data_IF_982574409794
#
_entry.id   IF_982574409794
#
_cell.length_a   1.000
_cell.length_b   1.000
_cell.length_c   1.000
_cell.angle_alpha   90.00
_cell.angle_beta   90.00
_cell.angle_gamma   90.00
#
_symmetry.space_group_name_H-M   'P 1'
#
loop_
_entity.id
_entity.type
_entity.pdbx_description
1 polymer ?
#
# COMPACT_ATOMS: atom_id res chain seq x y z
N UNK A 1 19.15 -32.75 12.77
CA UNK A 1 18.82 -31.73 13.35
C UNK A 1 19.31 -30.21 13.55
N UNK A 2 19.57 -29.99 15.08
CA UNK A 2 20.13 -29.36 15.84
C UNK A 2 21.35 -28.96 14.88
N UNK A 3 21.86 -29.76 14.26
CA UNK A 3 23.15 -29.21 13.96
C UNK A 3 23.08 -28.63 12.26
N UNK A 4 21.93 -28.87 11.79
CA UNK A 4 21.39 -27.84 10.24
C UNK A 4 21.12 -26.92 11.06
N UNK A 5 20.50 -26.41 11.71
CA UNK A 5 19.84 -25.22 12.11
C UNK A 5 21.19 -24.40 12.52
N UNK A 6 21.89 -24.82 13.79
CA UNK A 6 23.28 -23.93 13.89
C UNK A 6 24.05 -23.41 12.93
N UNK A 7 24.21 -24.50 11.27
CA UNK A 7 25.04 -24.13 10.47
C UNK A 7 23.98 -23.14 9.76
N UNK A 8 23.00 -22.88 9.50
CA UNK A 8 22.02 -22.37 8.80
C UNK A 8 22.09 -20.93 9.50
N UNK A 9 21.77 -20.69 10.55
CA UNK A 9 22.22 -19.43 11.83
C UNK A 9 23.70 -18.89 11.59
N UNK A 10 24.26 -19.89 11.38
CA UNK A 10 26.30 -19.63 11.71
C UNK A 10 26.47 -18.78 9.87
N UNK A 11 25.84 -19.16 9.40
CA UNK A 11 25.44 -18.79 7.34
C UNK A 11 25.32 -17.51 7.38
N UNK A 12 23.90 -17.30 8.21
CA UNK A 12 23.05 -16.21 7.72
C UNK A 12 23.81 -14.85 8.74
N UNK A 13 24.20 -15.30 9.59
CA UNK A 13 25.05 -14.17 11.16
C UNK A 13 26.46 -13.98 9.77
N UNK A 14 27.47 -14.80 9.58
CA UNK A 14 28.46 -14.31 8.81
C UNK A 14 27.28 -13.57 7.23
N UNK A 15 26.66 -13.70 6.80
CA UNK A 15 26.26 -13.02 5.64
C UNK A 15 25.94 -11.54 6.10
N UNK A 16 24.86 -11.63 7.39
CA UNK A 16 24.45 -10.15 7.62
C UNK A 16 25.95 -9.63 8.53
N UNK A 17 26.66 -9.85 9.02
CA UNK A 17 27.96 -9.14 9.47
C UNK A 17 28.61 -8.62 8.23
N UNK A 18 28.65 -9.59 7.32
CA UNK A 18 29.38 -8.73 5.75
C UNK A 18 28.51 -7.70 5.36
N UNK A 19 27.11 -7.90 5.40
CA UNK A 19 25.89 -6.88 5.29
C UNK A 19 26.24 -5.25 5.48
N UNK A 20 26.52 -5.51 7.48
CA UNK A 20 26.43 -4.57 7.61
C UNK A 20 27.68 -3.99 7.76
N UNK A 21 28.96 -4.38 7.55
CA UNK A 21 30.28 -3.93 8.29
C UNK A 21 30.58 -4.15 9.41
N UNK A 22 32.04 -3.88 9.52
CA UNK A 22 32.40 -2.93 10.70
C UNK A 22 32.38 -1.73 10.95
N UNK A 23 31.16 -1.43 10.78
CA UNK A 23 30.75 0.25 11.07
C UNK A 23 30.95 0.39 12.26
N UNK A 24 31.27 1.78 12.75
CA UNK A 24 30.86 2.14 14.44
C UNK A 24 29.27 1.95 14.77
N UNK A 25 28.21 1.53 14.04
CA UNK A 25 27.07 1.77 13.90
C UNK A 25 26.44 0.12 15.10
N UNK A 26 25.77 1.00 16.23
CA UNK A 26 25.40 0.24 17.46
C UNK A 26 23.68 -0.83 16.33
N UNK A 27 24.23 -2.08 16.92
CA UNK A 27 23.14 -3.26 16.28
C UNK A 27 22.07 -2.71 17.77
N UNK A 28 21.22 -2.53 17.70
CA UNK A 28 20.61 -3.03 18.44
C UNK A 28 19.63 -4.36 18.93
N UNK A 29 19.68 -4.81 19.41
CA UNK A 29 18.83 -6.43 19.65
C UNK A 29 17.93 -6.03 20.06
N UNK A 30 16.85 -6.24 19.07
CA UNK A 30 15.17 -6.13 19.26
C UNK A 30 14.98 -6.66 20.42
N UNK A 31 13.83 -6.33 20.82
CA UNK A 31 12.72 -6.89 22.21
C UNK A 31 12.80 -8.57 21.75
N UNK A 32 13.01 -9.41 22.66
CA UNK A 32 12.20 -11.15 22.51
C UNK A 32 10.77 -11.07 22.03
N UNK A 33 11.40 -12.06 20.64
CA UNK A 33 9.65 -12.34 19.83
C UNK A 33 10.09 -11.69 18.87
N UNK A 34 10.92 -10.11 18.56
CA UNK A 34 10.70 -9.86 16.99
C UNK A 34 12.02 -10.20 16.29
N UNK A 35 11.95 -11.33 15.43
CA UNK A 35 12.80 -11.77 14.63
C UNK A 35 13.52 -10.51 13.77
N UNK A 36 14.13 -9.98 13.90
CA UNK A 36 14.87 -8.82 13.52
C UNK A 36 16.10 -8.30 13.68
N UNK A 37 16.53 -7.60 12.84
CA UNK A 37 18.03 -7.08 13.19
C UNK A 37 17.81 -5.61 12.72
N UNK A 38 18.67 -4.35 13.48
CA UNK A 38 18.39 -3.03 13.06
C UNK A 38 19.71 -2.59 13.08
N UNK A 39 20.14 -1.89 12.12
CA UNK A 39 21.12 -0.66 11.96
C UNK A 39 21.00 0.53 11.81
N UNK A 40 21.00 1.70 13.44
CA UNK A 40 21.02 2.59 13.61
C UNK A 40 22.06 3.64 13.71
N UNK A 41 21.54 4.78 13.05
CA UNK A 41 22.23 5.88 12.91
C UNK A 41 21.67 6.85 14.23
N UNK A 42 22.99 7.69 14.89
CA UNK A 42 22.28 8.94 15.59
C UNK A 42 22.60 10.28 15.10
N UNK A 43 22.80 10.44 13.92
CA UNK A 43 22.52 11.41 12.80
C UNK A 43 21.24 12.35 12.79
N UNK A 44 21.67 13.68 13.20
CA UNK A 44 20.46 14.92 13.20
C UNK A 44 19.70 14.67 11.50
N UNK A 45 18.88 14.64 11.73
CA UNK A 45 18.12 14.49 10.23
C UNK A 45 17.77 16.75 10.16
N UNK A 46 17.39 17.22 9.55
CA UNK A 46 17.10 18.66 9.24
C UNK A 46 15.15 18.68 9.32
N UNK A 47 15.23 18.63 11.03
CA UNK A 47 13.61 19.01 11.17
C UNK A 47 13.49 20.89 11.22
N UNK A 48 12.44 21.31 11.21
CA UNK A 48 11.87 22.92 11.73
C UNK A 48 11.91 22.52 13.08
N UNK A 49 11.59 23.95 13.57
CA UNK A 49 11.71 24.12 14.74
C UNK A 49 10.84 23.52 15.53
N UNK A 50 9.87 23.78 15.34
CA UNK A 50 8.32 23.26 15.57
C UNK A 50 8.65 21.31 15.89
N UNK A 51 9.54 21.02 15.52
CA UNK A 51 9.83 19.29 15.17
C UNK A 51 11.24 19.29 16.22
N UNK A 52 11.86 19.83 16.68
CA UNK A 52 13.27 19.55 17.34
C UNK A 52 13.20 18.37 18.90
N UNK A 53 11.72 18.20 19.22
CA UNK A 53 11.13 17.73 20.38
C UNK A 53 11.94 15.82 19.44
N UNK A 54 11.89 15.65 18.24
CA UNK A 54 12.53 14.56 17.61
C UNK A 54 13.78 14.12 17.09
N UNK A 55 14.61 14.99 17.56
CA UNK A 55 16.33 15.59 17.25
C UNK A 55 16.95 14.54 17.27
N UNK A 56 16.80 13.87 18.72
CA UNK A 56 17.76 12.96 19.14
C UNK A 56 17.45 11.62 18.81
N UNK A 57 16.48 11.24 18.25
CA UNK A 57 15.65 10.00 17.85
C UNK A 57 16.35 9.08 16.78
N UNK A 58 17.29 7.98 16.89
CA UNK A 58 18.10 7.31 16.13
C UNK A 58 17.00 6.83 15.28
N UNK A 59 17.70 6.95 13.55
CA UNK A 59 17.59 6.49 12.73
C UNK A 59 17.70 5.31 12.22
N UNK A 60 17.12 4.62 11.58
CA UNK A 60 16.63 2.90 10.93
C UNK A 60 17.68 3.10 9.69
N UNK A 61 19.22 2.36 9.57
CA UNK A 61 19.71 2.72 8.11
C UNK A 61 19.51 1.37 7.31
N UNK A 62 19.13 0.07 8.38
CA UNK A 62 18.74 -1.12 7.55
C UNK A 62 18.09 -1.76 8.42
N UNK A 63 17.02 -2.51 7.88
CA UNK A 63 16.23 -3.77 8.74
C UNK A 63 16.69 -4.98 7.94
N UNK A 64 17.29 -6.20 8.71
CA UNK A 64 17.37 -7.64 8.35
C UNK A 64 16.13 -8.32 8.95
N UNK A 65 15.11 -8.70 8.08
CA UNK A 65 14.35 -10.26 9.07
C UNK A 65 14.59 -11.28 9.04
N UNK A 66 14.64 -11.71 10.07
CA UNK A 66 14.77 -13.19 10.55
C UNK A 66 13.26 -13.93 10.36
N UNK A 67 13.55 -14.99 9.07
CA UNK A 67 12.48 -15.85 9.11
C UNK A 67 11.83 -17.38 9.83
N UNK A 68 11.09 -17.48 10.57
CA UNK A 68 10.04 -16.78 9.95
C UNK A 68 9.26 -15.06 10.74
N UNK A 69 8.93 -14.55 10.72
CA UNK A 69 8.86 -13.23 11.20
C UNK A 69 7.53 -13.45 11.58
N UNK A 70 6.34 -13.78 12.52
CA UNK A 70 5.47 -13.44 12.92
C UNK A 70 5.36 -12.41 13.98
N UNK A 71 4.38 -11.82 13.70
CA UNK A 71 3.81 -10.58 14.92
C UNK A 71 2.23 -10.96 15.79
N UNK A 72 2.18 -10.78 16.99
CA UNK A 72 1.21 -10.96 17.25
C UNK A 72 0.52 -9.75 17.95
N UNK A 73 0.01 -8.89 17.66
CA UNK A 73 -1.03 -8.03 17.77
C UNK A 73 -2.01 -7.73 18.15
N UNK A 74 -2.55 -6.97 19.05
CA UNK A 74 -3.93 -6.80 19.86
C UNK A 74 -5.48 -6.95 19.01
N UNK A 75 -5.06 -6.33 18.00
CA UNK A 75 -6.10 -6.30 16.97
C UNK A 75 -5.87 -7.10 15.24
N UNK A 76 -6.34 -6.94 14.52
CA UNK A 76 -7.03 -7.41 13.57
C UNK A 76 -7.56 -6.88 12.32
N UNK A 77 -7.98 -5.32 12.89
CA UNK A 77 -8.64 -4.89 11.99
C UNK A 77 -8.58 -3.25 12.65
N UNK A 78 -9.32 -2.01 11.63
CA UNK A 78 -8.52 -1.07 11.89
C UNK A 78 -10.11 0.05 11.79
N UNK A 79 -10.67 0.74 12.60
CA UNK A 79 -11.60 1.03 12.46
C UNK A 79 -11.62 2.35 12.28
N UNK A 80 -12.63 3.04 11.59
CA UNK A 80 -13.05 4.96 11.36
C UNK A 80 -12.18 5.27 10.21
N UNK A 81 -12.36 6.51 10.41
CA UNK A 81 -11.25 7.70 9.39
C UNK A 81 -10.54 8.55 9.97
N UNK A 82 -9.24 8.77 10.23
CA UNK A 82 -8.45 9.65 10.53
C UNK A 82 -9.04 11.34 10.29
N UNK A 83 -9.25 12.14 11.64
CA UNK A 83 -9.71 13.21 11.71
C UNK A 83 -8.52 14.01 11.56
N UNK A 84 -8.39 15.37 11.14
CA UNK A 84 -7.52 16.39 11.07
C UNK A 84 -7.75 17.04 12.09
N UNK A 85 -6.81 17.41 12.73
CA UNK A 85 -6.31 19.06 13.94
C UNK A 85 -6.25 19.88 13.54
N UNK A 86 -6.47 21.10 13.89
CA UNK A 86 -5.95 22.70 13.41
C UNK A 86 -5.19 22.93 14.56
N UNK A 87 -4.21 22.29 15.27
CA UNK A 87 -2.49 22.22 16.01
C UNK A 87 -2.22 20.98 15.86
N UNK A 88 -0.69 21.86 15.83
CA UNK A 88 0.37 21.06 15.92
C UNK A 88 0.21 19.74 17.01
N UNK A 89 -0.01 18.29 16.59
CA UNK A 89 -0.26 17.62 17.57
C UNK A 89 1.11 17.07 18.45
N UNK A 90 1.85 17.57 17.75
CA UNK A 90 3.82 17.65 18.42
C UNK A 90 4.07 18.50 19.59
N UNK A 91 3.32 19.60 20.09
CA UNK A 91 3.71 20.87 20.24
C UNK A 91 3.53 20.01 21.71
N UNK A 92 4.60 20.88 22.58
CA UNK A 92 5.04 20.60 23.97
C UNK A 92 5.21 18.73 24.21
N UNK A 93 5.07 18.31 23.35
CA UNK A 93 5.56 16.86 23.64
C UNK A 93 7.02 16.22 23.89
N UNK A 94 7.14 15.72 24.54
CA UNK A 94 8.82 15.34 25.14
C UNK A 94 9.03 13.35 25.18
N UNK A 95 10.04 13.25 24.14
CA UNK A 95 9.92 12.16 23.93
C UNK A 95 11.39 11.39 24.37
N UNK A 96 11.22 10.31 24.88
CA UNK A 96 12.99 9.36 25.70
C UNK A 96 13.66 9.40 24.44
N UNK A 97 14.70 9.53 23.87
CA UNK A 97 15.20 8.54 22.57
C UNK A 97 15.45 7.36 22.57
N UNK A 98 15.68 6.58 24.18
CA UNK A 98 15.87 5.30 24.10
C UNK A 98 15.21 4.47 24.23
N UNK A 99 13.74 5.53 23.80
CA UNK A 99 12.04 4.33 23.21
C UNK A 99 11.85 4.48 22.39
N UNK A 100 12.05 5.08 21.63
CA UNK A 100 12.03 5.87 19.87
C UNK A 100 12.85 5.26 18.53
N UNK A 101 12.49 4.83 17.49
CA UNK A 101 13.01 4.79 16.26
C UNK A 101 12.24 5.51 15.79
N UNK A 102 12.93 6.33 14.26
CA UNK A 102 12.58 6.30 13.34
C UNK A 102 13.22 5.83 12.08
N UNK A 103 11.89 5.29 11.65
CA UNK A 103 11.85 4.59 9.94
C UNK A 103 11.47 5.68 8.86
N UNK A 104 12.67 6.39 8.34
CA UNK A 104 12.34 7.10 7.09
C UNK A 104 12.37 6.10 5.87
N UNK A 105 10.88 6.56 5.76
CA UNK A 105 9.84 5.59 4.89
C UNK A 105 9.60 6.30 3.09
N UNK A 106 9.96 6.10 2.04
CA UNK A 106 9.33 6.68 1.22
C UNK A 106 8.39 6.14 1.01
N UNK A 107 7.38 7.40 0.82
CA UNK A 107 5.57 6.55 0.47
C UNK A 107 5.72 7.60 -0.92
N UNK A 108 5.70 6.58 -2.25
CA UNK A 108 5.46 7.22 -3.17
C UNK A 108 6.75 7.93 -3.29
N UNK A 109 6.49 8.96 -4.15
CA UNK A 109 7.99 10.38 -3.77
C UNK A 109 8.14 10.99 -2.96
N UNK A 110 6.90 11.23 -1.98
CA UNK A 110 7.35 11.33 -0.39
C UNK A 110 8.04 11.06 0.37
N UNK A 111 8.93 11.73 1.44
CA UNK A 111 9.96 10.99 2.31
C UNK A 111 8.95 11.60 3.92
N UNK A 112 8.52 10.68 4.11
CA UNK A 112 7.63 10.37 5.62
C UNK A 112 8.70 9.68 7.01
N UNK A 113 9.20 10.59 7.84
CA UNK A 113 10.06 10.46 9.11
C UNK A 113 8.50 9.25 9.94
N UNK A 114 8.59 8.35 10.19
CA UNK A 114 8.06 7.05 10.72
C UNK A 114 8.63 7.16 12.40
N UNK A 115 8.24 7.95 13.16
CA UNK A 115 8.94 7.70 14.20
C UNK A 115 8.00 6.46 15.11
N UNK A 116 8.58 5.96 16.16
CA UNK A 116 7.49 4.85 16.71
C UNK A 116 8.09 4.68 17.53
N UNK A 117 7.46 4.21 18.95
CA UNK A 117 7.83 3.60 20.09
C UNK A 117 8.53 2.07 20.06
N UNK A 118 9.23 1.49 20.99
CA UNK A 118 9.87 0.33 21.10
C UNK A 118 8.85 -0.31 21.23
N UNK A 119 7.78 -0.52 21.89
CA UNK A 119 6.89 -1.13 21.98
C UNK A 119 6.15 -1.75 20.80
N UNK A 120 5.93 -0.96 19.81
CA UNK A 120 5.72 -1.37 18.36
C UNK A 120 6.37 -1.57 17.46
N UNK A 121 7.65 -2.12 18.54
CA UNK A 121 8.55 -2.38 17.14
C UNK A 121 8.50 -3.36 16.19
N UNK A 122 7.84 -4.13 16.28
CA UNK A 122 7.33 -5.39 15.36
C UNK A 122 6.56 -5.01 14.01
N UNK A 123 5.57 -3.52 14.52
CA UNK A 123 4.66 -2.37 12.97
C UNK A 123 6.06 -1.92 12.86
N UNK A 124 7.02 -1.34 13.54
CA UNK A 124 7.73 -0.62 12.57
C UNK A 124 9.02 -1.30 12.04
N UNK A 125 9.37 -2.31 12.30
CA UNK A 125 9.80 -3.32 11.02
C UNK A 125 9.17 -3.82 9.83
N UNK A 126 8.04 -3.91 10.19
CA UNK A 126 7.42 -3.96 9.04
C UNK A 126 7.15 -3.45 7.91
N UNK A 127 7.26 -2.35 8.35
CA UNK A 127 7.26 -1.06 7.28
C UNK A 127 8.96 -1.72 6.06
N UNK A 128 9.18 -2.32 6.39
CA UNK A 128 10.42 -2.20 5.19
C UNK A 128 9.78 -3.40 3.99
N UNK A 129 8.57 -3.93 4.28
CA UNK A 129 8.20 -4.91 3.37
C UNK A 129 7.52 -3.98 2.48
N UNK A 130 7.03 -2.81 3.01
CA UNK A 130 6.05 -1.89 2.28
C UNK A 130 6.37 -0.45 1.84
N UNK A 131 7.07 -0.09 2.58
CA UNK A 131 7.82 1.25 1.97
C UNK A 131 9.26 1.01 1.40
N UNK A 132 10.00 1.87 0.82
CA UNK A 132 11.07 1.95 0.45
C UNK A 132 11.96 2.89 1.78
N UNK A 133 13.00 1.37 2.75
CA UNK A 133 13.51 2.68 3.53
C UNK A 133 14.62 3.74 2.21
N UNK A 134 14.52 4.72 2.52
CA UNK A 134 15.11 6.04 2.43
C UNK A 134 17.05 5.54 3.08
N UNK A 135 17.39 5.95 2.12
CA UNK A 135 19.61 6.06 2.47
C UNK A 135 19.75 8.04 3.18
N UNK A 136 20.42 7.31 4.18
CA UNK A 136 21.40 8.68 4.59
C UNK A 136 21.50 9.67 3.90
N UNK A 137 21.90 9.44 2.13
CA UNK A 137 22.15 10.40 1.28
C UNK A 137 20.71 11.34 1.03
N UNK A 138 19.49 10.43 1.14
CA UNK A 138 18.08 10.84 0.69
C UNK A 138 17.67 11.73 1.64
N UNK A 139 18.10 11.64 2.94
CA UNK A 139 17.45 12.16 4.08
C UNK A 139 18.12 13.57 4.76
N UNK A 140 19.24 13.03 5.11
CA UNK A 140 20.60 13.99 5.75
C UNK A 140 19.94 15.50 5.83
N UNK A 141 20.25 15.89 4.44
CA UNK A 141 19.70 17.17 4.34
C UNK A 141 18.78 17.84 3.60
N UNK A 142 17.26 17.80 4.01
CA UNK A 142 15.92 17.09 3.34
C UNK A 142 15.14 17.13 4.65
N UNK A 143 14.29 18.19 4.28
CA UNK A 143 13.19 18.54 5.27
C UNK A 143 12.26 17.37 4.63
N UNK A 144 11.64 16.67 5.42
CA UNK A 144 10.50 15.44 5.20
C UNK A 144 9.23 16.21 4.88
N UNK A 145 8.75 15.07 3.95
CA UNK A 145 7.10 15.79 3.84
C UNK A 145 6.07 15.20 4.71
N UNK A 146 6.28 14.42 5.43
CA UNK A 146 5.42 14.27 6.27
C UNK A 146 5.92 13.49 7.50
N UNK A 147 5.67 13.69 8.85
CA UNK A 147 6.05 13.16 10.41
C UNK A 147 4.99 12.59 10.87
N UNK A 148 5.12 11.42 11.33
CA UNK A 148 4.01 10.69 11.67
C UNK A 148 5.12 9.80 13.36
N UNK A 149 4.06 9.97 13.90
CA UNK A 149 4.15 9.61 15.33
C UNK A 149 3.43 8.36 15.85
N UNK A 150 3.99 7.15 16.65
CA UNK A 150 2.93 5.84 16.23
C UNK A 150 3.43 5.24 17.64
N UNK A 151 2.40 5.48 18.83
CA UNK A 151 2.66 4.69 20.17
C UNK A 151 3.03 5.68 21.07
N UNK A 152 2.55 6.97 21.18
CA UNK A 152 3.05 8.17 21.86
C UNK A 152 2.13 8.01 23.59
N UNK A 153 2.09 7.75 24.63
CA UNK A 153 1.68 7.47 25.52
C UNK A 153 1.70 9.04 26.54
N UNK A 154 0.52 9.58 26.73
CA UNK A 154 0.38 10.72 28.03
C UNK A 154 -1.10 10.64 28.32
N UNK A 155 -1.41 9.70 28.59
CA UNK A 155 -2.86 9.46 28.88
C UNK A 155 -4.32 9.93 27.88
N UNK A 156 -3.80 10.64 27.29
CA UNK A 156 -5.11 10.61 26.57
C UNK A 156 -4.71 10.11 24.77
N UNK A 157 -6.30 10.37 24.33
CA UNK A 157 -6.25 9.39 23.21
C UNK A 157 -6.11 10.15 21.86
N UNK A 158 -4.92 10.36 21.39
CA UNK A 158 -4.50 10.50 20.15
C UNK A 158 -5.25 9.40 18.52
N UNK A 159 -5.14 10.28 17.54
CA UNK A 159 -5.76 9.20 16.37
C UNK A 159 -6.16 10.67 15.22
N UNK A 160 -5.05 11.41 14.96
CA UNK A 160 -5.72 12.36 14.14
C UNK A 160 -4.02 12.67 13.06
N UNK A 161 -4.07 13.84 12.11
CA UNK A 161 -3.20 14.53 11.35
C UNK A 161 -3.38 15.77 11.64
N UNK A 162 -2.56 16.58 10.71
CA UNK A 162 -2.18 18.56 10.81
C UNK A 162 -1.79 18.62 9.56
N UNK A 163 -2.54 18.96 9.09
CA UNK A 163 -1.27 20.13 7.91
C UNK A 163 -0.60 20.82 8.41
N UNK A 164 0.72 21.27 8.21
CA UNK A 164 1.55 22.48 8.36
C UNK A 164 1.85 23.15 6.87
N UNK A 165 1.22 24.50 6.89
CA UNK A 165 1.47 25.17 5.79
C UNK A 165 2.63 25.97 6.27
N UNK A 166 3.19 26.47 7.12
CA UNK A 166 4.35 27.37 7.59
C UNK A 166 5.10 26.08 6.86
N UNK A 167 5.59 25.23 7.36
CA UNK A 167 6.59 24.34 6.74
C UNK A 167 6.07 23.26 5.57
N UNK A 168 4.73 23.35 5.09
CA UNK A 168 4.69 22.81 4.24
C UNK A 168 4.83 21.30 4.14
N UNK A 169 4.37 20.93 5.40
CA UNK A 169 4.36 19.21 5.75
C UNK A 169 2.73 18.98 5.98
N UNK A 170 3.05 17.60 6.27
CA UNK A 170 1.82 16.87 7.07
C UNK A 170 2.68 15.96 8.30
N UNK A 171 1.63 15.91 9.38
CA UNK A 171 2.02 15.21 10.85
C UNK A 171 0.57 14.80 11.05
N UNK A 172 0.87 13.50 12.26
CA UNK A 172 0.64 12.86 12.26
C UNK A 172 0.97 12.15 13.73
N UNK A 173 -0.06 12.24 14.84
CA UNK A 173 0.06 11.57 16.13
C UNK A 173 -1.05 10.59 16.07
N UNK A 174 -0.70 8.91 16.78
CA UNK A 174 -1.51 8.08 17.17
C UNK A 174 -0.89 7.39 18.95
N UNK A 175 -1.93 7.55 19.46
CA UNK A 175 -1.39 7.13 20.83
C UNK A 175 -1.06 5.64 20.90
N UNK A 176 -0.47 5.35 21.98
CA UNK A 176 0.10 3.61 22.58
C UNK A 176 -1.17 3.72 23.23
N UNK A 177 -2.26 2.35 22.58
CA UNK A 177 -3.54 1.66 23.49
C UNK A 177 -3.60 0.48 22.48
N UNK A 178 -4.15 -0.54 23.29
CA UNK A 178 -4.65 -1.45 22.48
C UNK A 178 -4.73 -1.62 21.17
N UNK A 179 -6.04 -0.35 21.39
CA UNK A 179 -7.00 -0.30 20.15
C UNK A 179 -6.14 -0.06 18.98
N UNK A 180 -5.45 0.71 19.24
CA UNK A 180 -4.41 1.12 17.20
C UNK A 180 -2.97 -0.04 17.58
N UNK A 181 -3.21 -1.12 18.45
CA UNK A 181 -2.44 -2.12 18.47
C UNK A 181 -2.44 -3.05 16.90
N UNK A 182 -2.16 -2.04 15.68
CA UNK A 182 -2.34 -2.80 14.27
C UNK A 182 -1.86 -2.25 13.19
N UNK A 183 -0.79 -2.75 12.60
CA UNK A 183 -0.37 -2.72 11.58
C UNK A 183 -1.18 -1.21 10.40
N UNK A 184 -2.03 -2.26 10.71
CA UNK A 184 -3.19 -0.97 9.65
C UNK A 184 -3.44 0.24 10.10
N UNK A 185 -3.42 0.64 11.30
CA UNK A 185 -3.19 1.96 11.32
C UNK A 185 -1.72 2.90 11.35
N UNK A 186 -0.54 2.14 11.59
CA UNK A 186 0.43 2.60 11.03
C UNK A 186 0.27 2.52 9.45
N UNK A 187 0.23 2.12 8.42
CA UNK A 187 0.20 1.90 7.14
C UNK A 187 -0.60 3.13 6.49
N UNK A 188 -2.48 3.07 7.00
CA UNK A 188 -3.15 3.48 6.67
C UNK A 188 -2.92 5.37 7.08
N UNK A 189 -2.66 5.60 7.67
CA UNK A 189 -2.40 6.77 8.36
C UNK A 189 -0.94 7.59 7.50
N UNK A 190 -0.04 7.09 7.20
CA UNK A 190 1.03 7.13 6.15
C UNK A 190 0.33 7.46 4.94
N UNK A 191 -0.36 6.50 4.59
CA UNK A 191 -1.29 6.86 3.11
C UNK A 191 -2.18 7.91 3.27
N UNK A 192 -2.86 8.32 4.43
CA UNK A 192 -3.70 9.33 4.59
C UNK A 192 -2.83 10.64 4.56
N UNK A 193 -1.43 10.74 5.35
CA UNK A 193 -0.85 11.89 4.40
C UNK A 193 -0.59 12.03 3.47
N UNK A 194 -0.09 11.42 2.77
CA UNK A 194 0.45 10.76 1.17
C UNK A 194 -0.55 11.62 0.51
N UNK A 195 -2.16 11.07 0.32
CA UNK A 195 -2.79 11.44 -0.17
C UNK A 195 -3.88 13.06 -0.22
N UNK A 196 -3.53 12.94 1.21
CA UNK A 196 -4.04 15.15 1.61
C UNK A 196 -3.27 15.84 1.19
N UNK A 197 -1.88 15.41 1.01
CA UNK A 197 -0.92 16.22 0.41
C UNK A 197 -0.58 15.92 -1.22
N UNK A 198 -0.78 15.29 -1.32
CA UNK A 198 -0.80 15.06 -3.18
C UNK A 198 -2.38 15.72 -3.86
N UNK A 199 -3.62 15.76 -3.29
CA UNK A 199 -4.96 16.40 -3.25
C UNK A 199 -4.08 17.88 -3.29
N UNK A 200 -3.30 18.02 -2.51
CA UNK A 200 -3.06 19.81 -2.26
C UNK A 200 -1.97 19.93 -3.42
N UNK A 201 -1.37 19.32 -3.93
CA UNK A 201 -0.83 19.39 -4.94
C UNK A 201 -1.20 19.25 -6.77
N UNK A 202 -2.56 18.85 -6.70
CA UNK A 202 -3.72 18.80 -7.68
C UNK A 202 -3.49 17.35 -8.53
N UNK A 203 -2.96 16.52 -7.71
CA UNK A 203 -3.03 15.13 -8.09
C UNK A 203 -4.19 14.69 -7.36
N UNK A 204 -4.72 13.28 -8.14
CA UNK A 204 -5.76 12.13 -7.47
C UNK A 204 -5.80 11.44 -7.25
N UNK A 205 -4.92 10.89 -5.74
CA UNK A 205 -5.02 9.41 -4.90
C UNK A 205 -6.18 8.51 -5.47
N UNK A 206 -5.73 7.15 -5.99
CA UNK A 206 -6.90 6.42 -5.91
C UNK A 206 -6.23 4.66 -4.64
N UNK A 207 -7.88 4.34 -4.70
CA UNK A 207 -7.71 2.92 -4.20
C UNK A 207 -7.44 1.80 -5.19
N UNK A 208 -6.74 1.05 -5.41
CA UNK A 208 -6.69 0.64 -6.69
C UNK A 208 -5.56 -0.30 -6.95
N UNK A 209 -5.03 -1.40 -8.11
CA UNK A 209 -3.90 -2.19 -7.97
C UNK A 209 -3.92 -1.30 -10.07
N UNK A 210 -2.47 -1.52 -10.02
CA UNK A 210 -2.24 -1.46 -11.63
C UNK A 210 -1.16 -2.75 -11.84
N UNK A 211 -1.37 -3.15 -12.92
CA UNK A 211 -0.33 -4.41 -13.36
C UNK A 211 -0.54 -3.22 -15.19
N UNK A 212 1.30 -3.97 -15.35
CA UNK A 212 1.93 -4.20 -16.47
C UNK A 212 1.22 -5.28 -17.43
N UNK A 213 1.45 -5.15 -18.55
CA UNK A 213 1.10 -6.76 -18.83
C UNK A 213 2.05 -6.30 -20.33
N UNK A 214 3.56 -7.02 -20.45
CA UNK A 214 4.09 -7.22 -21.64
C UNK A 214 3.05 -8.39 -22.80
N UNK A 215 2.63 -8.23 -23.59
CA UNK A 215 2.16 -9.45 -24.75
C UNK A 215 3.46 -10.08 -25.06
N UNK A 216 3.07 -11.24 -26.03
CA UNK A 216 3.81 -11.78 -26.31
C UNK A 216 4.48 -11.52 -27.91
N UNK A 217 3.44 -10.69 -28.50
CA UNK A 217 3.77 -9.38 -29.46
C UNK A 217 4.72 -8.29 -29.29
N UNK A 218 5.05 -8.12 -27.99
CA UNK A 218 6.02 -6.78 -27.58
C UNK A 218 5.09 -5.69 -27.38
N UNK A 219 3.87 -6.10 -27.56
CA UNK A 219 2.65 -4.79 -27.00
C UNK A 219 2.70 -4.81 -25.50
N UNK A 220 2.69 -3.61 -24.94
CA UNK A 220 2.53 -3.26 -23.30
C UNK A 220 1.50 -2.78 -23.27
N UNK A 221 0.40 -3.18 -22.40
CA UNK A 221 -1.16 -2.79 -21.39
C UNK A 221 -0.73 -2.21 -20.06
N UNK A 222 -1.48 -1.06 -19.53
CA UNK A 222 -1.41 -0.57 -18.11
C UNK A 222 -2.32 -0.75 -17.79
N UNK A 223 -2.91 -1.76 -17.05
CA UNK A 223 -4.46 -1.46 -16.55
C UNK A 223 -4.70 -1.45 -15.05
N UNK A 224 -5.36 -0.54 -14.82
CA UNK A 224 -5.93 0.29 -13.51
C UNK A 224 -7.53 -0.28 -12.96
N UNK A 225 -7.20 -0.86 -11.59
CA UNK A 225 -8.22 -1.36 -11.58
C UNK A 225 -8.84 -1.10 -10.34
N UNK A 226 -9.58 -0.30 -10.28
CA UNK A 226 -10.22 0.39 -8.69
C UNK A 226 -10.96 0.07 -7.93
N UNK A 227 -10.83 0.52 -6.72
CA UNK A 227 -12.20 -0.22 -5.77
C UNK A 227 -11.35 -0.53 -4.44
N UNK A 228 -12.18 -1.13 -3.51
CA UNK A 228 -11.95 -0.78 -2.13
C UNK A 228 -11.47 -1.92 -1.92
N UNK A 229 -11.10 -2.50 -0.38
CA UNK A 229 -10.78 -3.80 -0.06
C UNK A 229 -11.92 -4.98 -0.36
N UNK A 230 -11.27 -6.33 -1.05
CA UNK A 230 -12.73 -6.98 -1.11
C UNK A 230 -13.65 -6.84 -2.62
N UNK A 231 -12.93 -5.88 -3.15
CA UNK A 231 -13.80 -5.41 -4.74
C UNK A 231 -13.43 -6.64 -5.98
N UNK A 232 -12.87 -7.11 -5.49
CA UNK A 232 -11.75 -8.30 -6.42
C UNK A 232 -10.78 -7.78 -7.42
N UNK A 233 -9.85 -7.22 -7.09
CA UNK A 233 -8.51 -6.46 -7.65
C UNK A 233 -8.01 -7.23 -8.28
N UNK A 234 -7.45 -7.33 -6.43
CA UNK A 234 -6.03 -8.58 -7.04
C UNK A 234 -6.21 -10.08 -7.11
N UNK A 235 -7.51 -10.55 -6.90
CA UNK A 235 -8.15 -11.89 -7.65
C UNK A 235 -8.40 -11.91 -9.10
N UNK A 236 -8.51 -10.98 -9.50
CA UNK A 236 -8.57 -10.86 -11.16
C UNK A 236 -7.21 -10.80 -11.29
N UNK A 237 -6.29 -9.85 -11.05
CA UNK A 237 -5.11 -9.88 -11.33
C UNK A 237 -4.03 -10.96 -11.23
N UNK A 238 -4.74 -12.24 -10.26
CA UNK A 238 -4.17 -13.31 -10.05
C UNK A 238 -4.81 -14.32 -11.42
N UNK A 239 -5.84 -14.47 -11.72
CA UNK A 239 -6.49 -14.81 -12.74
C UNK A 239 -6.10 -14.65 -14.25
N UNK A 240 -5.50 -13.64 -14.30
CA UNK A 240 -4.96 -12.85 -15.61
C UNK A 240 -3.05 -13.41 -16.01
N UNK A 241 -2.98 -13.94 -14.60
CA UNK A 241 -1.65 -14.16 -14.45
C UNK A 241 -1.94 -16.00 -15.11
N UNK A 242 -2.81 -16.16 -14.63
CA UNK A 242 -2.96 -18.15 -14.78
C UNK A 242 -3.23 -18.31 -16.19
N UNK A 243 -4.62 -17.66 -16.74
CA UNK A 243 -5.77 -17.38 -17.65
C UNK A 243 -4.35 -16.48 -18.87
N UNK A 244 -3.68 -15.75 -18.76
CA UNK A 244 -2.65 -15.16 -19.54
C UNK A 244 -1.70 -15.91 -19.95
N UNK A 245 -1.06 -17.04 -19.39
CA UNK A 245 -0.05 -17.81 -19.75
C UNK A 245 0.43 -18.10 -20.68
N UNK A 246 0.07 -18.21 -21.84
CA UNK A 246 -0.15 -17.89 -23.18
C UNK A 246 0.21 -17.13 -23.91
N UNK A 247 -0.41 -15.69 -23.80
CA UNK A 247 -0.18 -14.57 -24.25
C UNK A 247 0.71 -13.25 -23.73
N UNK A 248 0.70 -13.81 -22.42
CA UNK A 248 1.61 -12.36 -21.80
C UNK A 248 3.02 -13.07 -21.67
N UNK A 249 4.19 -12.22 -22.08
CA UNK A 249 5.63 -12.16 -21.86
C UNK A 249 5.58 -12.72 -20.14
N UNK A 250 5.38 -10.74 -19.95
CA UNK A 250 5.63 -10.14 -18.99
C UNK A 250 4.41 -9.59 -17.80
N UNK A 251 4.24 -9.56 -16.91
CA UNK A 251 3.22 -9.16 -15.71
C UNK A 251 4.21 -8.58 -14.68
N UNK A 252 4.09 -7.14 -14.49
CA UNK A 252 4.26 -7.04 -13.52
C UNK A 252 3.42 -5.89 -12.73
N UNK A 253 3.37 -6.04 -11.45
CA UNK A 253 2.63 -5.49 -10.64
C UNK A 253 2.81 -4.60 -9.85
N UNK A 254 2.40 -2.97 -10.38
CA UNK A 254 3.38 -2.45 -10.12
C UNK A 254 3.23 -1.91 -8.88
N UNK A 255 1.85 -1.73 -8.61
CA UNK A 255 1.19 -1.40 -7.21
C UNK A 255 -0.45 -2.29 -7.14
N UNK A 256 -0.40 -2.56 -5.94
CA UNK A 256 -2.10 -3.66 -5.08
C UNK A 256 -2.61 -2.64 -4.07
N UNK A 257 -2.37 -1.52 -3.99
CA UNK A 257 -3.49 -0.75 -2.41
C UNK A 257 -3.76 0.68 -2.88
N UNK A 258 -2.77 1.02 -3.07
CA UNK A 258 -2.67 2.97 -3.74
C UNK A 258 -2.08 3.10 -4.46
N UNK A 259 -2.18 3.98 -5.52
CA UNK A 259 -2.01 4.53 -6.50
C UNK A 259 -2.35 5.86 -6.46
N UNK A 260 -1.33 7.00 -7.77
CA UNK A 260 -1.37 8.31 -7.93
C UNK A 260 -2.15 8.66 -8.85
N UNK A 261 -2.80 9.14 -9.54
CA UNK A 261 -2.71 9.52 -11.20
C UNK A 261 -2.23 11.03 -11.03
N UNK A 262 -1.92 11.66 -11.92
CA UNK A 262 -0.87 13.49 -11.96
C UNK A 262 -0.82 13.22 -13.68
N UNK A 263 -0.51 14.49 -13.80
CA UNK A 263 0.06 15.14 -15.08
C UNK A 263 0.94 15.25 -15.50
N UNK A 264 1.49 14.73 -16.63
CA UNK A 264 3.19 15.03 -17.21
C UNK A 264 3.15 16.15 -17.59
N UNK A 265 3.65 16.64 -17.95
CA UNK A 265 4.19 18.73 -18.71
C UNK A 265 3.15 18.70 -20.54
N UNK A 266 2.54 17.40 -20.65
CA UNK A 266 1.93 17.67 -21.93
C UNK A 266 0.38 17.61 -21.41
N UNK A 267 -0.03 17.35 -20.12
CA UNK A 267 -1.12 17.02 -19.72
C UNK A 267 -1.55 15.38 -19.96
N UNK A 268 -0.90 14.36 -19.93
CA UNK A 268 -1.32 13.43 -19.97
C UNK A 268 -1.29 13.05 -18.77
N UNK A 269 -2.47 11.96 -18.85
CA UNK A 269 -2.88 11.19 -17.53
C UNK A 269 -1.78 10.05 -17.12
N UNK A 270 -1.04 10.28 -16.06
CA UNK A 270 -0.12 9.29 -16.06
C UNK A 270 -0.35 8.51 -14.78
N UNK A 271 -0.07 7.11 -14.06
CA UNK A 271 -0.22 6.71 -12.69
C UNK A 271 1.08 6.38 -12.31
N UNK A 272 1.47 5.89 -11.10
CA UNK A 272 2.28 5.56 -10.13
C UNK A 272 1.95 4.82 -8.87
N UNK A 273 2.37 4.09 -8.50
CA UNK A 273 2.02 3.64 -7.24
C UNK A 273 2.57 4.43 -5.44
N UNK A 274 2.23 4.04 -4.64
CA UNK A 274 2.88 4.51 -2.98
C UNK A 274 4.04 3.16 -2.22
N UNK A 275 3.36 1.88 -2.68
CA UNK A 275 4.18 1.32 -1.60
C UNK A 275 4.62 -0.08 -2.23
N UNK A 276 5.79 -0.26 -2.32
CA UNK A 276 6.83 -1.54 -2.85
C UNK A 276 5.96 -2.83 -2.53
N UNK A 277 5.10 -3.28 -1.20
CA UNK A 277 4.54 -4.40 -0.73
C UNK A 277 3.09 -4.36 -1.27
N UNK A 278 2.55 -4.95 -0.58
CA UNK A 278 1.09 -5.69 -0.16
C UNK A 278 0.47 -6.19 1.44
N UNK A 279 -0.40 -5.62 1.78
CA UNK A 279 -0.74 -5.92 3.03
C UNK A 279 -1.95 -6.59 2.81
N UNK A 280 -2.20 -8.09 2.93
CA UNK A 280 -3.45 -8.38 1.97
C UNK A 280 -3.83 -9.19 3.09
N UNK A 281 -4.71 -10.18 3.46
CA UNK A 281 -5.21 -11.42 3.97
C UNK A 281 -4.56 -12.46 3.50
N UNK A 282 -4.50 -13.19 4.31
CA UNK A 282 -3.76 -14.62 4.49
C UNK A 282 -4.39 -15.95 3.97
N UNK A 283 -5.82 -15.82 4.03
CA UNK A 283 -7.03 -16.61 3.31
C UNK A 283 -7.32 -16.13 1.97
N UNK A 284 -7.01 -14.81 1.67
CA UNK A 284 -6.87 -14.30 0.06
C UNK A 284 -5.34 -14.70 -0.89
N UNK A 285 -4.88 -15.20 -0.36
CA UNK A 285 -3.31 -15.40 -1.04
C UNK A 285 -3.69 -16.50 -2.03
N UNK A 286 -3.74 -16.62 -3.46
CA UNK A 286 -3.58 -18.08 -4.12
C UNK A 286 -1.90 -18.61 -3.64
N UNK A 287 -2.25 -20.17 -4.06
CA UNK A 287 -0.99 -20.98 -3.53
C UNK A 287 0.43 -20.22 -4.67
N UNK A 288 0.09 -19.71 -5.77
CA UNK A 288 0.80 -19.30 -6.63
C UNK A 288 1.80 -17.61 -6.09
N UNK A 289 1.27 -16.97 -5.51
CA UNK A 289 1.45 -15.72 -5.22
C UNK A 289 2.71 -15.91 -4.07
N UNK A 290 2.74 -16.77 -2.84
CA UNK A 290 3.30 -16.44 -1.48
C UNK A 290 4.75 -16.95 -1.65
N UNK A 291 4.88 -18.14 -2.83
CA UNK A 291 6.33 -18.90 -2.40
C UNK A 291 7.30 -18.56 -2.30
N UNK A 292 7.30 -17.90 -3.77
CA UNK A 292 8.33 -17.02 -3.86
C UNK A 292 9.35 -15.95 -2.74
N UNK A 293 8.37 -15.17 -2.06
CA UNK A 293 8.66 -14.33 -0.98
C UNK A 293 8.18 -14.49 0.57
N UNK A 294 7.61 -15.92 0.57
CA UNK A 294 7.49 -16.25 2.03
C UNK A 294 8.53 -15.74 2.87
N UNK A 295 9.76 -16.25 2.61
CA UNK A 295 10.99 -16.10 3.39
C UNK A 295 11.01 -14.76 3.95
N UNK A 296 10.83 -13.57 3.18
CA UNK A 296 10.72 -12.36 3.55
C UNK A 296 9.37 -11.18 4.10
N UNK A 297 8.03 -12.65 4.15
CA UNK A 297 6.95 -12.17 4.57
C UNK A 297 7.14 -12.04 6.20
N UNK A 298 6.49 -11.17 6.04
CA UNK A 298 5.78 -10.91 7.76
C UNK A 298 4.15 -11.35 8.15
N UNK A 299 4.18 -12.19 8.74
CA UNK A 299 2.79 -12.88 9.03
C UNK A 299 2.48 -12.15 10.28
N UNK A 300 0.87 -11.50 10.23
CA UNK A 300 -0.01 -10.72 11.42
C UNK A 300 -1.11 -11.81 11.87
N UNK A 301 -0.94 -12.10 13.05
CA UNK A 301 -2.27 -13.38 13.57
C UNK A 301 -2.11 -14.16 13.21
N UNK A 302 -1.48 -14.99 12.68
CA UNK A 302 -1.93 -16.15 11.26
C UNK A 302 -3.00 -16.89 11.75
N UNK A 303 -3.20 -17.29 13.52
CA UNK A 303 -3.79 -17.70 14.00
C UNK A 303 -4.94 -17.67 14.58
N UNK A 304 -5.61 -16.32 13.96
CA UNK A 304 -6.63 -15.46 14.17
C UNK A 304 -7.32 -14.70 12.71
N UNK A 305 -8.88 -15.36 13.01
CA UNK A 305 -9.60 -14.40 11.71
C UNK A 305 -9.20 -13.33 11.17
N UNK A 306 -8.94 -12.84 10.03
CA UNK A 306 -8.45 -11.77 9.46
C UNK A 306 -7.05 -11.73 9.55
N UNK A 307 -6.16 -12.67 9.56
CA UNK A 307 -4.53 -12.80 9.48
C UNK A 307 -4.16 -12.00 8.57
N UNK A 308 -3.19 -11.39 8.54
CA UNK A 308 -2.53 -10.73 7.80
C UNK A 308 -1.15 -11.14 7.35
N UNK A 309 -0.54 -10.56 5.98
CA UNK A 309 0.63 -10.63 5.18
C UNK A 309 1.04 -9.70 4.78
N UNK A 310 2.42 -9.11 5.17
CA UNK A 310 2.80 -8.42 4.20
C UNK A 310 4.21 -8.87 3.53
N UNK A 311 3.99 -8.38 2.49
CA UNK A 311 5.40 -9.53 1.26
C UNK A 311 5.32 -8.15 0.40
N UNK A 312 6.36 -7.95 0.09
CA UNK A 312 7.18 -7.52 -1.03
C UNK A 312 6.51 -7.88 -2.16
N UNK A 313 6.33 -6.82 -3.04
CA UNK A 313 6.05 -7.28 -4.40
C UNK A 313 6.33 -6.72 -5.58
N UNK A 314 7.23 -5.59 -5.51
CA UNK A 314 7.47 -4.59 -6.65
C UNK A 314 9.01 -4.32 -6.68
N UNK A 315 9.86 -3.31 -7.67
CA UNK A 315 10.74 -2.39 -6.60
C UNK A 315 10.14 -1.25 -6.64
N UNK A 316 11.36 -0.59 -5.88
CA UNK A 316 10.48 0.83 -5.48
C UNK A 316 10.60 2.04 -6.93
N UNK A 317 11.72 1.70 -7.67
CA UNK A 317 11.95 2.39 -9.40
C UNK A 317 10.95 2.04 -9.75
N UNK A 318 10.21 1.11 -9.81
CA UNK A 318 8.97 0.79 -10.57
C UNK A 318 7.41 1.40 -10.26
N UNK A 319 7.36 1.15 -8.72
CA UNK A 319 6.45 2.11 -7.98
C UNK A 319 6.71 3.99 -8.76
N UNK A 320 7.40 4.10 -8.47
CA UNK A 320 7.32 6.35 -8.65
C UNK A 320 7.36 6.17 -10.36
N UNK A 321 8.10 5.52 -11.09
CA UNK A 321 7.76 5.55 -12.05
C UNK A 321 6.28 5.95 -12.80
N UNK A 322 6.50 7.34 -14.12
CA UNK A 322 4.88 7.49 -14.17
C UNK A 322 4.42 6.76 -15.63
N UNK A 323 3.92 5.85 -15.31
CA UNK A 323 3.28 4.48 -16.36
C UNK A 323 2.01 5.42 -17.38
N UNK A 324 1.60 5.22 -17.89
CA UNK A 324 0.76 5.21 -19.10
C UNK A 324 -0.28 4.74 -18.51
N UNK A 325 -1.81 5.02 -18.68
CA UNK A 325 -3.25 4.42 -18.52
C UNK A 325 -3.60 3.89 -19.63
N UNK A 326 -3.58 3.03 -19.89
CA UNK A 326 -4.06 2.31 -21.42
C UNK A 326 -6.14 1.79 -20.85
N UNK A 327 -6.45 1.40 -19.53
CA UNK A 327 -7.79 0.92 -18.77
C UNK A 327 -7.39 1.13 -17.60
N UNK A 328 -8.34 1.97 -17.07
CA UNK A 328 -9.04 2.47 -15.89
C UNK A 328 -10.10 2.11 -15.45
N UNK A 329 -10.21 0.92 -14.85
CA UNK A 329 -11.46 0.41 -14.42
C UNK A 329 -11.81 -0.05 -12.73
N UNK A 330 -12.87 0.18 -12.66
CA UNK A 330 -13.72 0.13 -11.06
C UNK A 330 -14.11 -1.64 -10.75
N UNK A 331 -13.65 -2.18 -10.12
CA UNK A 331 -14.14 -3.03 -9.40
C UNK A 331 -15.45 -3.31 -8.78
N UNK A 332 -16.38 -4.40 -9.75
CA UNK A 332 -17.76 -3.87 -8.98
C UNK A 332 -18.01 -5.74 -8.71
N UNK A 333 -18.10 -5.76 -7.32
CA UNK A 333 -18.51 -6.81 -6.72
C UNK A 333 -20.16 -7.47 -6.49
N UNK A 334 -20.86 -6.56 -6.84
CA UNK A 334 -22.17 -6.61 -6.40
C UNK A 334 -22.93 -6.83 -7.31
N UNK A 335 -22.78 -6.50 -8.43
CA UNK A 335 -23.65 -6.74 -9.97
C UNK A 335 -23.37 -7.99 -10.43
N UNK A 336 -24.64 -9.04 -10.30
CA UNK A 336 -25.03 -9.98 -10.96
C UNK A 336 -25.12 -10.28 -12.26
N UNK A 337 -25.47 -9.38 -12.45
CA UNK A 337 -26.42 -9.10 -14.29
C UNK A 337 -25.18 -8.16 -15.00
N UNK A 338 -25.15 -8.35 -16.80
CA UNK A 338 -24.23 -7.48 -17.41
C UNK A 338 -23.02 -7.81 -18.04
N UNK A 339 -22.30 -7.97 -18.83
CA UNK A 339 -21.11 -7.69 -19.32
C UNK A 339 -20.12 -7.78 -18.16
N UNK A 340 -18.83 -8.71 -17.75
CA UNK A 340 -17.65 -8.58 -17.21
C UNK A 340 -16.98 -7.28 -17.25
N UNK A 341 -16.81 -6.96 -18.47
CA UNK A 341 -16.06 -5.51 -18.35
C UNK A 341 -17.04 -5.20 -19.50
N UNK A 342 -16.92 -3.66 -19.43
CA UNK A 342 -18.07 -2.52 -20.41
C UNK A 342 -17.27 -1.57 -19.92
N UNK A 343 -17.16 -0.36 -20.93
CA UNK A 343 -16.59 0.80 -20.75
C UNK A 343 -17.93 1.66 -21.12
N UNK A 344 -17.91 2.97 -20.03
CA UNK A 344 -18.64 3.78 -19.99
C UNK A 344 -18.42 5.09 -21.56
N UNK A 345 -19.49 5.32 -22.38
CA UNK A 345 -19.68 5.82 -23.31
C UNK A 345 -19.51 7.32 -22.73
N UNK A 346 -19.62 7.95 -21.81
CA UNK A 346 -19.00 9.70 -21.42
C UNK A 346 -18.82 9.46 -19.99
N UNK A 347 -18.27 10.70 -19.50
CA UNK A 347 -17.84 11.49 -18.07
C UNK A 347 -18.62 11.42 -17.17
N UNK A 348 -19.71 11.26 -17.21
CA UNK A 348 -20.78 11.47 -16.25
C UNK A 348 -21.57 10.53 -16.24
N UNK A 349 -21.59 9.29 -16.58
CA UNK A 349 -21.87 8.35 -16.21
C UNK A 349 -20.72 7.27 -15.98
N UNK A 350 -19.45 7.72 -16.19
CA UNK A 350 -18.05 6.90 -15.25
C UNK A 350 -17.85 7.79 -13.66
N UNK A 351 -18.26 8.68 -14.04
CA UNK A 351 -18.08 9.49 -12.21
C UNK A 351 -19.28 8.53 -11.55
N UNK A 352 -20.12 9.21 -12.22
CA UNK A 352 -21.27 8.41 -11.09
C UNK A 352 -21.12 6.85 -10.17
N UNK A 353 -20.77 6.21 -11.09
CA UNK A 353 -20.02 4.52 -10.42
C UNK A 353 -18.59 5.01 -9.38
N UNK A 354 -17.41 5.43 -10.15
CA UNK A 354 -16.27 5.97 -9.33
C UNK A 354 -16.66 6.69 -8.31
N UNK A 355 -17.48 7.85 -8.42
CA UNK A 355 -17.60 8.68 -7.39
C UNK A 355 -18.52 7.99 -5.78
N UNK A 356 -19.48 6.81 -6.46
CA UNK A 356 -20.45 6.24 -5.34
C UNK A 356 -19.24 5.35 -4.84
N UNK A 357 -18.27 4.68 -4.84
CA UNK A 357 -17.26 3.73 -4.37
C UNK A 357 -18.04 2.00 -3.81
N UNK A 358 -19.13 2.17 -4.16
CA UNK A 358 -19.91 1.01 -3.61
C UNK A 358 -18.91 -0.10 -3.87
N UNK A 359 -19.43 -0.87 -2.82
CA UNK A 359 -18.81 -2.95 -2.67
C UNK A 359 -19.38 -3.33 -2.30
N UNK A 360 -20.25 -4.74 -2.00
CA UNK A 360 -20.35 -5.56 -1.45
C UNK A 360 -18.97 -6.10 -0.23
N UNK A 361 -19.45 -5.76 1.03
CA UNK A 361 -18.43 -6.12 2.25
C UNK A 361 -18.96 -7.95 2.16
N UNK A 362 -17.50 -8.74 2.54
CA UNK A 362 -17.54 -9.92 2.89
C UNK A 362 -18.27 -10.16 3.96
N UNK A 363 -18.67 -9.46 5.21
CA UNK A 363 -18.69 -9.93 6.89
C UNK A 363 -17.56 -10.30 6.93
N UNK A 364 -16.09 -10.05 6.96
CA UNK A 364 -15.06 -10.46 7.90
C UNK A 364 -14.62 -9.30 8.72
N UNK A 365 -15.19 -7.74 8.48
CA UNK A 365 -15.70 -6.57 9.01
C UNK A 365 -16.45 -6.56 9.95
N UNK A 366 -17.06 -5.33 10.25
CA UNK A 366 -18.13 -4.67 11.32
C UNK A 366 -19.20 -4.35 10.06
N UNK A 367 -19.05 -4.52 8.38
CA UNK A 367 -19.62 -4.00 7.66
C UNK A 367 -20.27 -5.29 6.53
N UNK A 368 -21.36 -4.78 6.32
CA UNK A 368 -22.59 -5.89 5.99
C UNK A 368 -23.40 -5.59 5.16
N UNK A 369 -23.50 -6.38 4.29
CA UNK A 369 -24.22 -5.76 2.58
C UNK A 369 -23.71 -5.08 2.05
N UNK A 370 -24.34 -4.08 1.15
CA UNK A 370 -23.80 -3.06 0.24
C UNK A 370 -23.42 -1.45 0.78
N UNK A 371 -21.92 -1.02 1.05
CA UNK A 371 -21.55 -0.18 1.60
C UNK A 371 -20.46 0.66 0.31
N UNK A 372 -20.59 2.12 0.76
CA UNK A 372 -19.82 3.02 -0.05
C UNK A 372 -19.25 3.83 0.58
N UNK A 373 -17.37 4.30 0.14
CA UNK A 373 -16.84 5.23 0.18
C UNK A 373 -16.89 6.48 -1.02
N UNK A 374 -16.56 7.37 -0.81
CA UNK A 374 -16.99 8.46 -1.39
C UNK A 374 -15.14 7.95 -2.64
N UNK A 375 -15.11 7.91 -3.36
CA UNK A 375 -14.02 7.72 -5.06
C UNK A 375 -13.59 6.08 -3.92
N UNK A 376 -14.21 5.11 -3.34
CA UNK A 376 -13.78 4.08 -3.04
C UNK A 376 -12.50 4.55 -2.24
N UNK A 377 -11.68 5.28 -2.10
CA UNK A 377 -10.82 5.58 -0.67
C UNK A 377 -11.05 6.94 0.09
N UNK A 378 -11.27 6.56 1.43
CA UNK A 378 -10.91 6.64 3.01
C UNK A 378 -9.92 7.39 3.35
N UNK A 379 -9.39 6.99 2.33
CA UNK A 379 -7.38 7.84 2.81
C UNK A 379 -7.42 8.93 1.85
N UNK A 380 -7.45 10.39 2.18
CA UNK A 380 -7.24 11.42 1.88
C UNK A 380 -8.59 11.88 1.01
N UNK A 381 -8.97 11.52 -0.34
CA UNK A 381 -10.39 12.27 -0.89
C UNK A 381 -11.63 11.95 0.13
N UNK A 382 -11.81 11.38 1.28
CA UNK A 382 -13.42 11.59 2.21
C UNK A 382 -12.86 13.03 2.90
N UNK A 383 -11.31 12.81 3.23
CA UNK A 383 -11.45 14.23 3.85
C UNK A 383 -10.93 15.63 3.60
N UNK A 384 -10.46 15.31 1.78
CA UNK A 384 -10.47 16.53 1.12
C UNK A 384 -12.09 16.58 -0.21
N UNK A 385 -12.73 16.14 0.35
CA UNK A 385 -13.93 16.21 -0.68
C UNK A 385 -14.27 17.04 -2.03
N UNK A 386 -14.36 18.22 -1.22
CA UNK A 386 -14.42 19.24 -2.12
C UNK A 386 -13.28 19.86 -2.65
N UNK A 387 -12.31 19.27 -2.53
CA UNK A 387 -10.86 19.52 -3.46
C UNK A 387 -10.74 18.47 -4.68
N UNK A 388 -11.10 17.20 -3.88
CA UNK A 388 -10.98 16.14 -4.92
C UNK A 388 -12.57 15.96 -5.66
N UNK A 389 -13.34 16.45 -5.96
CA UNK A 389 -14.68 17.23 -6.45
C UNK A 389 -13.96 17.56 -8.20
N UNK A 390 -13.67 18.98 -8.43
CA UNK A 390 -13.07 19.18 -9.66
C UNK A 390 -11.72 18.39 -9.83
N UNK A 391 -11.34 17.76 -9.25
CA UNK A 391 -10.18 16.66 -9.76
C UNK A 391 -10.83 15.41 -10.33
N UNK A 392 -11.24 14.90 -9.87
CA UNK A 392 -12.04 13.87 -10.67
C UNK A 392 -12.41 14.29 -11.87
N UNK A 393 -13.44 15.52 -11.94
CA UNK A 393 -13.75 15.76 -13.56
C UNK A 393 -12.76 16.25 -14.33
N UNK A 394 -11.56 16.97 -13.59
CA UNK A 394 -10.45 17.12 -15.03
C UNK A 394 -10.19 15.99 -15.46
N UNK A 395 -9.56 14.61 -14.22
CA UNK A 395 -8.65 13.51 -14.95
C UNK A 395 -9.77 12.77 -15.76
N UNK A 396 -10.94 12.39 -15.53
CA UNK A 396 -11.83 11.44 -16.15
C UNK A 396 -12.06 12.22 -17.49
N UNK A 397 -12.27 13.82 -17.98
CA UNK A 397 -12.06 14.27 -19.02
C UNK A 397 -11.22 14.06 -19.88
N UNK A 398 -10.13 14.26 -18.93
CA UNK A 398 -8.46 14.04 -19.55
C UNK A 398 -8.80 12.64 -19.83
N UNK A 399 -8.77 11.43 -19.31
CA UNK A 399 -8.67 10.13 -19.87
C UNK A 399 -10.11 10.18 -21.10
N UNK A 400 -10.92 10.43 -21.18
CA UNK A 400 -11.54 10.16 -22.06
C UNK A 400 -11.20 10.62 -23.46
N UNK A 401 -10.64 11.75 -23.51
CA UNK A 401 -10.20 12.96 -24.53
C UNK A 401 -8.88 12.23 -24.71
N UNK A 402 -7.89 11.58 -24.12
CA UNK A 402 -6.75 10.82 -24.41
C UNK A 402 -7.13 9.36 -25.07
N UNK A 403 -8.61 8.83 -24.70
CA UNK A 403 -8.88 7.33 -25.38
C UNK A 403 -8.83 6.14 -24.22
N UNK A 404 -8.59 6.83 -22.88
CA UNK A 404 -8.07 5.69 -22.05
C UNK A 404 -9.64 4.92 -21.69
N UNK A 405 -9.36 3.67 -21.99
CA UNK A 405 -10.76 2.75 -22.04
C UNK A 405 -11.23 3.03 -20.81
N UNK A 406 -11.65 3.68 -20.49
CA UNK A 406 -12.60 3.88 -18.87
C UNK A 406 -13.67 2.79 -18.89
N UNK A 407 -13.90 1.97 -17.69
CA UNK A 407 -14.93 0.91 -17.96
C UNK A 407 -14.87 0.46 -15.86
N UNK A 408 -16.27 -0.73 -16.30
CA UNK A 408 -16.36 -1.27 -15.09
C UNK A 408 -16.23 -2.69 -15.27
N UNK A 409 -15.72 -3.28 -14.27
CA UNK A 409 -15.35 -5.14 -14.56
C UNK A 409 -15.89 -5.51 -13.18
N UNK A 410 -16.80 -5.89 -13.73
CA UNK A 410 -17.85 -7.06 -12.63
C UNK A 410 -17.11 -8.38 -12.39
N UNK A 411 -16.53 -8.39 -11.15
CA UNK A 411 -15.73 -9.56 -10.52
C UNK A 411 -16.22 -10.16 -9.80
N UNK A 412 -17.87 -9.96 -9.22
CA UNK A 412 -18.22 -10.51 -8.70
C UNK A 412 -18.49 -11.44 -7.29
N UNK A 413 -17.13 -10.67 -6.68
CA UNK A 413 -16.77 -11.57 -5.64
C UNK A 413 -17.66 -11.39 -4.65
N UNK A 414 -17.98 -10.55 -4.29
CA UNK A 414 -19.33 -10.26 -3.04
C UNK A 414 -20.70 -11.25 -3.48
N UNK A 415 -21.10 -11.88 -4.16
CA UNK A 415 -21.95 -12.31 -4.29
C UNK A 415 -21.99 -14.16 -4.79
N UNK A 416 -22.76 -14.42 -3.69
CA UNK A 416 -22.38 -15.76 -3.12
C UNK A 416 -22.68 -16.86 -4.73
N UNK A 417 -21.42 -18.01 -4.52
CA UNK A 417 -21.30 -18.73 -5.27
C UNK A 417 -20.62 -18.35 -6.90
N UNK A 418 -19.94 -16.74 -6.80
CA UNK A 418 -19.44 -16.60 -7.72
C UNK A 418 -17.95 -16.09 -7.12
N UNK A 419 -17.61 -16.45 -6.22
CA UNK A 419 -16.34 -16.03 -5.38
C UNK A 419 -14.66 -16.62 -6.41
N UNK A 420 -14.58 -17.68 -7.15
CA UNK A 420 -13.69 -17.82 -7.78
C UNK A 420 -14.12 -17.56 -9.50
N UNK A 421 -15.33 -18.24 -10.19
CA UNK A 421 -16.11 -18.12 -11.09
C UNK A 421 -15.61 -16.44 -11.81
N UNK A 422 -16.15 -15.28 -10.76
CA UNK A 422 -16.33 -13.63 -11.45
C UNK A 422 -14.89 -13.55 -11.10
N UNK A 423 -14.16 -13.29 -10.75
CA UNK A 423 -12.71 -12.90 -11.07
C UNK A 423 -12.01 -13.36 -12.15
N UNK A 424 -12.73 -14.53 -12.54
CA UNK A 424 -11.70 -15.47 -13.57
C UNK A 424 -12.44 -15.08 -14.90
N UNK A 425 -13.95 -14.95 -14.90
CA UNK A 425 -14.80 -14.18 -15.89
C UNK A 425 -14.42 -13.04 -16.23
N UNK A 426 -14.07 -12.31 -15.35
CA UNK A 426 -13.99 -10.66 -15.41
C UNK A 426 -11.81 -10.69 -15.87
N UNK A 427 -10.81 -11.62 -15.39
CA UNK A 427 -9.61 -11.86 -16.25
C UNK A 427 -9.62 -12.22 -17.71
N UNK A 428 -10.99 -13.24 -18.27
CA UNK A 428 -10.90 -13.86 -19.38
C UNK A 428 -11.00 -12.35 -20.18
N UNK A 429 -11.87 -11.59 -20.03
CA UNK A 429 -12.34 -10.60 -20.96
C UNK A 429 -11.48 -8.88 -20.91
N UNK A 430 -10.36 -9.02 -19.90
CA UNK A 430 -9.58 -8.28 -20.01
C UNK A 430 -8.67 -8.82 -20.89
N UNK A 431 -8.40 -10.16 -20.80
CA UNK A 431 -7.58 -11.05 -21.82
C UNK A 431 -8.07 -10.77 -23.37
N UNK A 432 -9.29 -11.06 -23.19
CA UNK A 432 -9.84 -10.64 -24.76
C UNK A 432 -9.29 -9.84 -25.83
N UNK A 433 -10.49 -8.59 -24.22
CA UNK A 433 -9.55 -7.18 -24.63
C UNK A 433 -8.54 -6.85 -25.67
N UNK A 434 -7.44 -7.34 -24.44
CA UNK A 434 -6.11 -6.62 -25.08
C UNK A 434 -5.02 -7.40 -26.44
N UNK A 435 -5.96 -8.80 -26.34
CA UNK A 435 -5.13 -9.37 -27.33
C UNK A 435 -5.87 -9.77 -28.49
N UNK A 436 -7.40 -9.14 -29.01
CA UNK A 436 -8.05 -9.50 -29.51
C UNK A 436 -8.84 -10.32 -30.18
N UNK A 437 -8.11 -11.71 -29.05
CA UNK A 437 -8.93 -12.78 -29.63
C UNK A 437 -10.61 -12.95 -29.00
N UNK A 438 -11.08 -13.86 -29.66
CA UNK A 438 -12.12 -14.02 -29.56
C UNK A 438 -12.27 -15.41 -28.43
N UNK A 439 -11.61 -16.16 -28.58
CA UNK A 439 -11.69 -17.55 -27.51
C UNK A 439 -9.99 -17.35 -27.39
N UNK A 440 -9.55 -17.70 -25.76
CA UNK A 440 -8.16 -17.77 -25.34
C UNK A 440 -7.90 -19.34 -25.67
N UNK A 441 -6.67 -19.92 -25.86
CA UNK A 441 -6.43 -20.98 -25.51
C UNK A 441 -5.54 -20.91 -24.03
N UNK A 442 -6.53 -22.21 -23.86
CA UNK A 442 -5.69 -22.40 -22.51
C UNK A 442 -4.57 -23.22 -22.84
N UNK A 443 -3.80 -23.13 -21.84
CA UNK A 443 -2.16 -24.26 -21.73
C UNK A 443 -2.46 -25.50 -21.02
N UNK A 444 -3.16 -26.46 -22.10
CA UNK A 444 -3.21 -27.65 -21.72
C UNK A 444 -2.41 -28.16 -19.86
N UNK A 445 -3.06 -28.25 -19.11
CA UNK A 445 -2.34 -28.88 -18.08
C UNK A 445 -1.66 -29.96 -18.28
N UNK A 446 -0.29 -29.89 -18.48
CA UNK A 446 0.46 -31.32 -18.49
C UNK A 446 0.53 -31.84 -17.08
N UNK A 447 -0.06 -32.89 -16.73
CA UNK A 447 -0.18 -33.78 -16.09
C UNK A 447 0.91 -34.64 -15.52
#
# INVERSE_FOLDING_TARGET
>A
QANFEALVLSVYRSIKNKCIGQSENVLRQITAGVNAGLRVSNMRSFLPYEYRCLDNIPFIESVIIHPPFITYSKRNKRDGVFPETKRNPLEDLKFDPDQWFCYPAKVGDLLCFVYFNVAYMAQGVTLCNLFQLATEEEYRNRKPDMIYVYGYEDGKKHQYFYQDDENDMMVALLSANDEFDYFGYMKKMMLTLHNVRKINKKQLPIHGAMVQITLQSGETKNIVVMGDSGAGKSETIEQIKVYGAAYIRELITVYDDMGLLSLDEKGTVKTSGTEIGAFVRLDDLDAGYSFKELDRSVFMNPDKVNARIVIPITEYKDVVAKHDVDMFLYANNYEEDGESLSFFDNVDDALKVFRAGNRMAKGTTTEYGLVGSYFANPFGPVQRQDQCEPLLQDYFQRMFDQGVKVGQLRTRLGIKGNEHNGPKEAATEILKFITGEKELKMLEDDE
#
